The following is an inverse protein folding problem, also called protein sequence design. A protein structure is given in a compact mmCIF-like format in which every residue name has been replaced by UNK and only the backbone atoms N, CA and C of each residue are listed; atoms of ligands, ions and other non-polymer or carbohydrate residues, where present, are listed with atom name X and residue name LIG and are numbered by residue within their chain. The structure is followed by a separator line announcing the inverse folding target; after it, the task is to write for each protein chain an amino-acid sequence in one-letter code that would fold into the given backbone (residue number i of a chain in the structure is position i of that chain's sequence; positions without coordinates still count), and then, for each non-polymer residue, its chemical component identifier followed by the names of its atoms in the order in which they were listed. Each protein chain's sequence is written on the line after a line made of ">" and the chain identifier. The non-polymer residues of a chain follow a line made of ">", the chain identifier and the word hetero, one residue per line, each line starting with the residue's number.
data_IF_204906803476
#
_entry.id   IF_204906803476
#
_cell.length_a   1.000
_cell.length_b   1.000
_cell.length_c   1.000
_cell.angle_alpha   90.00
_cell.angle_beta   90.00
_cell.angle_gamma   90.00
#
_symmetry.space_group_name_H-M   'P 1'
#
loop_
_entity.id
_entity.type
_entity.pdbx_description
1 polymer ?
#
# COMPACT_ATOMS: atom_id res chain seq x y z
N UNK A 1 0.14 14.51 52.28
CA UNK A 1 0.34 16.55 52.28
C UNK A 1 0.83 16.57 51.09
N UNK A 2 0.74 17.32 49.80
CA UNK A 2 1.13 17.28 48.61
C UNK A 2 1.12 19.16 49.34
N UNK A 3 2.99 19.26 49.21
CA UNK A 3 3.66 20.25 49.67
C UNK A 3 3.37 20.97 48.20
N UNK A 4 2.82 21.99 47.80
CA UNK A 4 2.61 23.05 47.34
C UNK A 4 3.81 23.82 47.40
N UNK A 5 4.33 23.75 46.10
CA UNK A 5 5.65 25.10 45.96
C UNK A 5 5.43 26.54 46.26
N UNK A 6 5.37 27.09 47.32
CA UNK A 6 4.86 28.48 47.15
C UNK A 6 5.52 29.58 46.09
N UNK A 7 6.41 28.75 45.16
CA UNK A 7 7.12 29.84 44.36
C UNK A 7 6.47 29.67 43.31
N UNK A 8 5.92 28.79 42.73
CA UNK A 8 5.12 28.13 41.81
C UNK A 8 4.24 29.19 40.84
N UNK A 9 4.47 29.18 39.41
CA UNK A 9 3.68 30.65 38.87
C UNK A 9 3.25 29.22 37.63
N UNK A 10 1.71 29.43 37.79
CA UNK A 10 0.66 29.33 36.45
C UNK A 10 1.39 29.71 34.81
N UNK A 11 1.89 30.99 35.28
CA UNK A 11 1.94 31.83 34.04
C UNK A 11 3.38 31.11 33.00
N UNK A 12 4.34 30.95 33.72
CA UNK A 12 5.91 29.89 33.74
C UNK A 12 5.16 28.94 33.16
N UNK A 13 4.41 28.18 34.05
CA UNK A 13 4.34 26.57 33.19
C UNK A 13 3.51 26.91 32.17
N UNK A 14 2.38 27.67 32.12
CA UNK A 14 2.04 27.50 30.02
C UNK A 14 3.04 27.92 29.71
N UNK A 15 3.70 29.15 29.93
CA UNK A 15 4.52 29.56 28.79
C UNK A 15 5.70 28.50 28.75
N UNK A 16 6.26 27.72 29.58
CA UNK A 16 6.70 26.27 29.19
C UNK A 16 6.29 25.75 28.52
N UNK A 17 5.07 25.23 28.71
CA UNK A 17 4.01 24.05 28.17
C UNK A 17 3.65 24.90 26.44
N UNK A 18 3.53 25.72 26.20
CA UNK A 18 3.70 26.33 24.75
C UNK A 18 5.25 26.24 24.66
N UNK A 19 5.75 26.93 24.94
CA UNK A 19 7.27 26.33 24.30
C UNK A 19 7.55 25.09 23.78
N UNK A 20 7.53 23.90 24.71
CA UNK A 20 7.50 22.54 24.73
C UNK A 20 6.33 22.09 23.34
N UNK A 21 5.33 22.53 23.13
CA UNK A 21 4.00 22.47 22.31
C UNK A 21 4.95 22.61 20.58
N UNK A 22 5.42 24.00 21.24
CA UNK A 22 6.04 24.59 19.61
C UNK A 22 7.12 23.86 19.08
N UNK A 23 8.43 23.07 19.59
CA UNK A 23 9.14 22.63 19.49
C UNK A 23 8.61 20.96 18.73
N UNK A 24 7.83 20.51 19.58
CA UNK A 24 7.25 19.48 18.82
C UNK A 24 6.74 19.98 17.61
N UNK A 25 5.65 20.75 17.45
CA UNK A 25 4.95 21.47 15.95
C UNK A 25 6.10 21.22 15.05
N UNK A 26 7.37 22.26 15.59
CA UNK A 26 8.34 22.24 14.41
C UNK A 26 9.13 20.94 14.33
N UNK A 27 9.47 19.81 14.99
CA UNK A 27 10.17 18.82 14.48
C UNK A 27 9.13 17.78 13.81
N UNK A 28 7.64 18.43 13.93
CA UNK A 28 6.59 17.89 12.95
C UNK A 28 6.94 18.30 11.48
N UNK A 29 6.58 19.77 11.45
CA UNK A 29 7.22 20.14 10.23
C UNK A 29 8.00 19.84 9.31
N UNK A 30 9.25 19.80 10.21
CA UNK A 30 10.91 19.57 9.15
C UNK A 30 10.70 18.13 9.39
N UNK A 31 9.56 17.15 9.76
CA UNK A 31 9.56 15.52 8.89
C UNK A 31 8.43 15.89 7.63
N UNK A 32 7.45 16.40 7.91
CA UNK A 32 6.64 17.05 6.85
C UNK A 32 7.36 17.77 5.56
N UNK A 33 8.21 18.41 6.19
CA UNK A 33 8.77 19.07 4.74
C UNK A 33 10.09 18.21 3.85
N UNK A 34 10.18 17.29 5.02
CA UNK A 34 11.32 16.55 3.96
C UNK A 34 10.55 15.18 3.31
N UNK A 35 9.38 14.92 3.60
CA UNK A 35 8.37 13.99 3.14
C UNK A 35 8.46 14.86 1.16
N UNK A 36 7.73 16.10 1.77
CA UNK A 36 7.40 16.81 0.69
C UNK A 36 8.64 16.90 -0.48
N UNK A 37 10.00 17.05 0.23
CA UNK A 37 10.90 17.28 -0.57
C UNK A 37 11.42 16.01 -1.34
N UNK A 38 11.16 14.42 -0.84
CA UNK A 38 11.20 13.41 -1.25
C UNK A 38 10.69 13.07 -2.29
N UNK A 39 8.84 13.30 -2.05
CA UNK A 39 7.86 12.81 -2.95
C UNK A 39 8.24 14.31 -4.78
N UNK A 40 8.62 15.05 -4.13
CA UNK A 40 9.18 16.20 -5.41
C UNK A 40 10.07 15.32 -5.60
N UNK A 41 11.16 15.32 -5.22
CA UNK A 41 12.36 14.52 -5.94
C UNK A 41 12.02 13.06 -7.10
N UNK A 42 11.00 12.13 -6.82
CA UNK A 42 10.21 11.25 -7.00
C UNK A 42 9.75 11.84 -8.45
N UNK A 43 8.69 12.61 -8.49
CA UNK A 43 8.05 13.17 -9.16
C UNK A 43 9.29 13.44 -10.42
N UNK A 44 10.36 14.19 -10.26
CA UNK A 44 10.91 14.51 -11.03
C UNK A 44 12.05 13.97 -11.69
N UNK A 45 12.32 12.75 -10.95
CA UNK A 45 12.94 11.84 -11.75
C UNK A 45 11.88 10.97 -12.82
N UNK A 46 10.69 10.77 -12.20
CA UNK A 46 9.20 10.08 -13.35
C UNK A 46 9.36 10.95 -14.50
N UNK A 47 9.18 11.88 -13.88
CA UNK A 47 9.10 13.05 -15.43
C UNK A 47 10.49 13.17 -16.34
N UNK A 48 11.45 12.88 -16.17
CA UNK A 48 12.74 12.79 -16.59
C UNK A 48 12.72 11.38 -17.30
N UNK A 49 12.50 10.44 -16.70
CA UNK A 49 12.09 9.22 -17.26
C UNK A 49 11.42 8.96 -18.65
N UNK A 50 9.88 9.51 -18.31
CA UNK A 50 8.92 9.71 -19.48
C UNK A 50 9.21 10.63 -20.49
N UNK A 51 10.48 11.64 -20.12
CA UNK A 51 10.75 12.48 -21.26
C UNK A 51 11.66 11.85 -22.04
N UNK A 52 12.87 10.61 -21.32
CA UNK A 52 13.34 10.02 -22.13
C UNK A 52 13.06 9.10 -22.79
N UNK A 53 11.75 8.54 -22.73
CA UNK A 53 11.04 7.31 -23.14
C UNK A 53 10.27 7.93 -24.31
N UNK A 54 10.05 8.91 -24.47
CA UNK A 54 9.48 9.92 -25.45
C UNK A 54 10.38 9.89 -26.54
N UNK A 55 11.47 10.60 -26.25
CA UNK A 55 12.71 10.45 -27.14
C UNK A 55 12.85 9.17 -27.64
N UNK A 56 12.65 7.90 -26.88
CA UNK A 56 12.99 6.69 -27.70
C UNK A 56 12.41 6.55 -28.38
N UNK A 57 10.59 6.46 -28.05
CA UNK A 57 9.61 6.11 -29.01
C UNK A 57 9.56 7.25 -30.22
N UNK A 58 9.57 8.56 -29.88
CA UNK A 58 10.10 9.31 -31.00
C UNK A 58 11.07 8.85 -32.30
N UNK A 59 11.80 8.37 -31.48
CA UNK A 59 13.64 8.19 -32.60
C UNK A 59 13.40 7.02 -33.29
N UNK A 60 12.10 5.95 -32.77
CA UNK A 60 11.61 4.78 -33.60
C UNK A 60 10.88 5.04 -34.24
N UNK A 61 10.02 6.15 -34.45
CA UNK A 61 9.33 6.11 -35.71
C UNK A 61 9.95 6.65 -36.69
N UNK A 62 11.50 7.05 -36.37
CA UNK A 62 12.23 7.67 -37.25
C UNK A 62 13.50 6.44 -37.57
N UNK A 63 12.68 5.29 -38.46
CA UNK A 63 13.61 4.02 -38.59
C UNK A 63 12.72 3.46 -39.70
N UNK A 64 13.93 2.85 -40.75
CA UNK A 64 13.49 2.51 -41.79
C UNK A 64 12.26 1.44 -41.93
N UNK A 65 11.34 1.92 -42.84
CA UNK A 65 10.12 0.90 -43.38
C UNK A 65 10.73 -0.63 -42.75
N UNK A 66 11.70 -0.83 -43.75
CA UNK A 66 12.37 -2.20 -43.33
C UNK A 66 13.34 -2.86 -42.15
N UNK A 67 13.48 -2.00 -40.89
CA UNK A 67 13.29 -2.56 -40.31
C UNK A 67 12.80 -3.49 -39.16
N UNK A 68 12.66 -4.50 -38.66
CA UNK A 68 11.75 -5.70 -38.08
C UNK A 68 13.03 -5.76 -36.65
N UNK A 69 12.24 -5.85 -35.33
CA UNK A 69 12.68 -6.78 -34.10
C UNK A 69 13.59 -7.82 -34.27
N UNK A 70 14.68 -8.23 -34.00
CA UNK A 70 15.27 -9.66 -34.46
C UNK A 70 14.33 -10.49 -33.95
N UNK A 71 12.80 -10.69 -33.10
CA UNK A 71 12.07 -11.54 -32.52
C UNK A 71 11.02 -11.69 -33.50
N UNK A 72 10.93 -10.46 -34.56
CA UNK A 72 9.39 -10.69 -35.64
C UNK A 72 10.12 -12.14 -36.29
N UNK A 73 11.12 -12.68 -36.21
CA UNK A 73 11.37 -13.63 -37.22
C UNK A 73 10.81 -15.34 -36.68
N UNK A 74 10.18 -14.87 -35.39
CA UNK A 74 9.50 -16.17 -34.95
C UNK A 74 7.82 -16.59 -34.78
N UNK A 75 7.38 -15.50 -35.02
CA UNK A 75 5.81 -15.03 -35.50
C UNK A 75 5.57 -15.86 -36.44
N UNK A 76 5.07 -16.80 -36.18
CA UNK A 76 4.86 -17.81 -37.64
C UNK A 76 3.40 -17.71 -38.37
N UNK A 77 4.03 -17.30 -39.45
CA UNK A 77 3.07 -17.05 -41.16
C UNK A 77 1.94 -18.13 -41.01
N UNK A 78 0.73 -17.55 -40.09
CA UNK A 78 -0.35 -18.19 -40.48
C UNK A 78 -1.48 -18.73 -39.13
N UNK A 79 -2.61 -17.66 -38.68
CA UNK A 79 -3.34 -17.78 -38.07
C UNK A 79 -4.01 -16.54 -38.74
N UNK A 80 -5.47 -16.71 -38.90
CA UNK A 80 -6.38 -16.17 -39.54
C UNK A 80 -6.99 -15.07 -38.28
N UNK A 81 -7.64 -13.33 -38.71
CA UNK A 81 -7.81 -12.79 -38.31
C UNK A 81 -9.16 -13.27 -37.32
N UNK A 82 -8.77 -13.83 -35.48
CA UNK A 82 -9.10 -14.28 -34.86
C UNK A 82 -9.29 -12.72 -34.26
N UNK A 83 -10.41 -12.89 -34.02
CA UNK A 83 -11.31 -11.29 -33.16
C UNK A 83 -9.97 -10.23 -32.74
N UNK A 84 -10.14 -8.91 -32.57
CA UNK A 84 -9.65 -7.97 -31.44
C UNK A 84 -10.33 -8.70 -30.15
N UNK A 85 -9.69 -9.64 -29.28
CA UNK A 85 -9.84 -9.73 -28.16
C UNK A 85 -8.62 -8.94 -27.45
N UNK A 86 -9.02 -7.81 -26.82
CA UNK A 86 -8.70 -7.47 -25.95
C UNK A 86 -6.65 -7.78 -25.62
N UNK A 87 -5.78 -7.29 -25.91
CA UNK A 87 -4.56 -7.74 -25.05
C UNK A 87 -4.69 -6.66 -24.38
N UNK A 88 -5.47 -7.05 -22.82
CA UNK A 88 -5.12 -6.39 -21.54
C UNK A 88 -4.30 -6.11 -21.68
N UNK A 89 -3.62 -4.59 -21.47
CA UNK A 89 -2.33 -4.09 -21.70
C UNK A 89 -1.54 -4.45 -20.49
N UNK A 90 -0.88 -5.55 -19.72
CA UNK A 90 -0.67 -5.93 -18.59
C UNK A 90 -0.93 -5.30 -17.36
N UNK A 91 -2.84 -6.12 -17.32
CA UNK A 91 -3.08 -6.08 -15.61
C UNK A 91 -1.80 -6.37 -15.12
N UNK A 92 -1.79 -5.75 -13.80
CA UNK A 92 -0.76 -5.91 -13.10
C UNK A 92 -1.20 -7.18 -12.60
N UNK A 93 -0.87 -8.18 -11.84
CA UNK A 93 -0.60 -9.55 -11.86
C UNK A 93 -1.25 -9.63 -10.35
N UNK A 94 -1.01 -8.27 -9.48
CA UNK A 94 -1.80 -8.22 -8.28
C UNK A 94 -2.52 -6.63 -8.69
N UNK A 95 -3.85 -6.52 -8.51
CA UNK A 95 -4.63 -5.63 -8.48
C UNK A 95 -4.37 -5.00 -7.19
N UNK A 96 -3.54 -3.90 -6.88
CA UNK A 96 -3.77 -3.18 -5.42
C UNK A 96 -5.21 -2.63 -4.80
N UNK A 97 -6.53 -3.23 -5.47
CA UNK A 97 -7.59 -2.57 -5.72
C UNK A 97 -8.21 -2.16 -4.61
N UNK A 98 -8.89 -0.70 -4.33
CA UNK A 98 -9.31 -0.25 -3.31
C UNK A 98 -8.87 -0.39 -2.09
N UNK A 99 -7.44 -0.74 -1.10
CA UNK A 99 -7.11 -0.95 -0.07
C UNK A 99 -5.76 -0.04 -0.85
N UNK A 100 -6.12 1.07 -0.47
CA UNK A 100 -5.20 2.21 -0.54
C UNK A 100 -4.21 2.42 0.74
N UNK A 101 -3.32 1.31 1.02
CA UNK A 101 -2.51 1.54 2.37
C UNK A 101 -1.71 2.51 2.50
N UNK A 102 -1.67 3.20 1.41
CA UNK A 102 -0.92 3.94 1.24
C UNK A 102 0.76 4.07 0.90
N UNK A 103 1.65 3.98 1.84
CA UNK A 103 3.10 4.02 1.49
C UNK A 103 3.85 2.75 1.89
N UNK A 104 2.91 1.74 2.31
CA UNK A 104 3.29 0.27 2.77
C UNK A 104 2.99 -0.72 1.76
N UNK A 105 3.10 -1.24 0.66
CA UNK A 105 2.91 -2.22 -0.17
C UNK A 105 2.89 -3.27 0.48
N UNK A 106 3.84 -4.02 1.50
CA UNK A 106 3.76 -5.47 2.19
C UNK A 106 2.37 -5.25 2.80
N UNK A 107 1.87 -4.21 3.87
CA UNK A 107 0.73 -4.25 4.22
C UNK A 107 -0.12 -4.34 3.49
N UNK A 108 -0.70 -4.00 2.27
CA UNK A 108 -1.56 -4.08 1.01
C UNK A 108 -1.56 -5.36 0.80
N UNK A 109 -0.18 -6.54 0.42
CA UNK A 109 -0.42 -8.00 0.25
C UNK A 109 -1.29 -8.48 1.30
N UNK A 110 -0.52 -8.33 2.46
CA UNK A 110 -0.99 -9.18 3.58
C UNK A 110 -2.03 -8.88 4.07
N UNK A 111 -3.13 -7.42 3.69
CA UNK A 111 -4.11 -7.24 4.22
C UNK A 111 -5.41 -8.29 3.21
N UNK A 112 -4.80 -8.15 1.74
CA UNK A 112 -5.29 -8.95 1.06
C UNK A 112 -5.58 -10.36 1.07
N UNK A 113 -3.95 -11.09 1.66
CA UNK A 113 -4.16 -12.56 1.99
C UNK A 113 -5.15 -12.73 3.21
N UNK A 114 -4.89 -11.59 4.37
CA UNK A 114 -6.16 -11.82 5.34
C UNK A 114 -7.56 -11.97 5.21
N UNK A 115 -7.86 -11.00 4.04
CA UNK A 115 -9.01 -11.00 3.53
C UNK A 115 -9.37 -12.05 2.61
N UNK A 116 -8.69 -12.67 1.71
CA UNK A 116 -8.79 -14.07 0.71
C UNK A 116 -9.15 -15.08 1.92
N UNK A 117 -8.16 -15.39 3.10
CA UNK A 117 -8.47 -16.17 4.18
C UNK A 117 -10.22 -16.34 5.01
N UNK A 118 -10.57 -15.16 4.94
CA UNK A 118 -11.68 -14.49 5.81
C UNK A 118 -13.14 -15.06 4.69
N UNK A 119 -12.70 -14.35 3.37
CA UNK A 119 -14.06 -14.86 2.20
C UNK A 119 -13.94 -16.54 2.07
N UNK A 120 -12.57 -16.97 1.78
CA UNK A 120 -12.74 -18.94 1.73
C UNK A 120 -13.31 -18.75 2.94
N UNK A 121 -13.71 -18.87 4.35
CA UNK A 121 -13.97 -19.48 5.25
C UNK A 121 -15.30 -19.13 5.28
N UNK A 122 -15.60 -17.97 4.81
CA UNK A 122 -17.41 -17.32 4.58
C UNK A 122 -18.11 -18.25 3.56
N UNK A 123 -16.92 -19.15 2.29
CA UNK A 123 -17.61 -19.90 1.30
C UNK A 123 -17.32 -20.89 2.18
N UNK A 124 -16.92 -21.63 2.70
CA UNK A 124 -17.28 -23.20 3.97
C UNK A 124 -17.76 -22.97 4.76
N UNK A 125 -18.95 -21.68 4.68
CA UNK A 125 -20.02 -21.44 6.02
C UNK A 125 -19.73 -21.41 7.04
N UNK A 126 -18.37 -20.87 7.53
CA UNK A 126 -17.84 -20.50 8.57
C UNK A 126 -17.56 -18.89 8.69
N UNK A 127 -18.62 -18.25 8.96
CA UNK A 127 -18.11 -16.70 8.96
C UNK A 127 -17.65 -15.78 10.14
N UNK A 128 -17.05 -16.78 11.10
CA UNK A 128 -16.11 -16.61 11.62
C UNK A 128 -14.86 -16.98 11.68
N UNK A 129 -13.27 -16.67 12.25
CA UNK A 129 -12.72 -16.97 11.98
C UNK A 129 -11.38 -16.51 12.88
N UNK A 130 -10.69 -17.22 13.66
CA UNK A 130 -10.16 -16.91 14.80
C UNK A 130 -8.45 -16.56 14.25
N UNK A 131 -7.55 -15.56 14.84
CA UNK A 131 -6.36 -15.23 14.57
C UNK A 131 -5.76 -16.33 14.91
N UNK A 132 -5.47 -17.59 15.61
CA UNK A 132 -4.61 -18.10 15.84
C UNK A 132 -4.92 -18.86 14.51
N UNK A 133 -6.25 -19.17 13.66
CA UNK A 133 -6.49 -19.90 12.50
C UNK A 133 -5.52 -18.94 11.09
N UNK A 134 -5.95 -17.51 11.07
CA UNK A 134 -4.91 -16.63 10.38
C UNK A 134 -3.81 -17.21 10.58
N UNK A 135 -2.88 -16.90 11.75
CA UNK A 135 -1.21 -17.46 11.88
C UNK A 135 -1.18 -18.85 11.18
N UNK A 136 -1.67 -19.86 11.50
CA UNK A 136 -1.40 -20.82 11.01
C UNK A 136 -1.64 -20.95 9.60
N UNK A 137 -2.09 -20.29 9.36
CA UNK A 137 -2.43 -20.24 7.62
C UNK A 137 -1.37 -19.15 6.62
N UNK A 138 -0.86 -18.27 7.47
CA UNK A 138 -0.68 -17.28 6.76
C UNK A 138 1.16 -17.50 6.82
N UNK A 139 1.31 -18.04 8.02
CA UNK A 139 2.72 -18.74 8.35
C UNK A 139 3.25 -19.89 7.16
N UNK A 140 2.37 -20.65 6.40
CA UNK A 140 2.81 -21.66 5.56
C UNK A 140 3.22 -20.75 4.39
N UNK A 141 2.58 -19.21 4.13
CA UNK A 141 3.04 -18.51 3.11
C UNK A 141 4.51 -17.60 3.21
N UNK A 142 4.81 -17.51 4.49
CA UNK A 142 5.84 -17.00 5.38
C UNK A 142 5.53 -15.49 5.64
N UNK A 143 4.46 -15.50 6.02
CA UNK A 143 3.68 -13.96 6.89
C UNK A 143 3.60 -14.19 8.29
N UNK A 144 4.19 -13.31 8.77
CA UNK A 144 4.40 -13.22 9.91
C UNK A 144 3.61 -12.71 10.85
N UNK A 145 3.67 -13.67 12.51
CA UNK A 145 1.82 -12.65 12.87
C UNK A 145 1.85 -11.38 13.65
N UNK A 146 3.27 -10.58 13.34
CA UNK A 146 3.66 -9.17 13.35
C UNK A 146 2.68 -8.67 12.59
N UNK A 147 3.17 -8.98 11.08
CA UNK A 147 2.60 -8.62 9.80
C UNK A 147 0.72 -8.61 9.94
N UNK A 148 0.25 -9.71 9.90
CA UNK A 148 -0.94 -10.52 10.12
C UNK A 148 -1.20 -9.44 11.57
N UNK A 149 -1.09 -9.53 12.41
CA UNK A 149 -1.80 -8.15 13.31
C UNK A 149 -1.63 -6.81 12.86
N UNK A 150 -1.07 -6.44 12.03
CA UNK A 150 -1.21 -5.10 11.93
C UNK A 150 -2.15 -5.15 10.61
N UNK A 151 -2.36 -5.85 9.70
CA UNK A 151 -3.14 -5.99 8.74
C UNK A 151 -4.19 -6.16 9.24
N UNK A 152 -4.87 -7.39 10.41
CA UNK A 152 -6.05 -6.92 10.81
C UNK A 152 -6.67 -5.48 11.12
N UNK A 153 -5.62 -5.08 11.86
CA UNK A 153 -5.86 -3.70 12.96
C UNK A 153 -6.18 -2.71 11.73
N UNK A 154 -5.16 -2.53 10.73
CA UNK A 154 -5.83 -1.81 9.71
C UNK A 154 -7.17 -1.91 8.99
N UNK A 155 -7.44 -3.65 8.72
CA UNK A 155 -8.57 -4.00 7.65
C UNK A 155 -9.56 -3.35 8.70
N UNK A 156 -9.40 -3.62 9.94
CA UNK A 156 -10.69 -3.05 11.03
C UNK A 156 -10.64 -1.56 10.89
N UNK A 157 -10.32 -0.98 11.20
CA UNK A 157 -9.35 0.41 11.21
C UNK A 157 -10.64 1.16 9.60
N UNK A 158 -10.45 0.07 8.88
CA UNK A 158 -11.48 1.03 7.64
C UNK A 158 -12.69 0.36 7.30
N UNK A 159 -13.08 -0.40 8.22
CA UNK A 159 -14.45 -1.05 8.35
C UNK A 159 -14.19 -2.52 7.52
N UNK A 160 -13.47 -2.71 6.73
CA UNK A 160 -13.18 -3.96 5.80
C UNK A 160 -13.78 -5.42 6.76
N UNK A 161 -13.38 -5.66 7.51
CA UNK A 161 -13.72 -6.52 8.15
C UNK A 161 -14.76 -6.45 9.67
N UNK A 162 -14.86 -7.27 10.31
CA UNK A 162 -15.41 -6.48 11.93
C UNK A 162 -15.22 -7.83 12.71
N UNK A 163 -14.98 -7.46 14.12
CA UNK A 163 -14.56 -8.40 15.09
C UNK A 163 -15.77 -8.73 15.37
N UNK A 164 -15.94 -10.32 15.83
CA UNK A 164 -17.16 -10.89 15.98
C UNK A 164 -17.31 -11.30 17.83
N UNK A 165 -16.48 -11.70 18.20
CA UNK A 165 -16.13 -12.08 19.66
C UNK A 165 -14.84 -11.54 19.28
N UNK A 166 -13.65 -12.37 21.10
CA UNK A 166 -12.75 -11.93 21.21
C UNK A 166 -11.64 -12.59 20.10
N UNK A 167 -10.87 -11.79 19.49
CA UNK A 167 -10.03 -12.55 18.66
C UNK A 167 -10.75 -13.38 17.47
N UNK A 168 -11.87 -12.88 17.01
CA UNK A 168 -12.36 -13.56 15.99
C UNK A 168 -12.94 -12.57 14.98
N UNK A 169 -12.59 -12.97 13.31
CA UNK A 169 -12.97 -11.73 12.63
C UNK A 169 -13.92 -12.39 11.26
N UNK A 170 -14.71 -11.98 10.97
CA UNK A 170 -15.58 -11.91 9.71
C UNK A 170 -15.87 -10.59 8.52
N UNK A 171 -16.52 -11.09 7.82
CA UNK A 171 -16.76 -10.07 7.16
C UNK A 171 -18.79 -9.75 7.47
N UNK A 172 -18.68 -8.27 7.95
CA UNK A 172 -19.69 -7.66 7.75
C UNK A 172 -20.87 -7.90 6.66
N UNK A 173 -21.65 -8.92 6.17
CA UNK A 173 -22.35 -9.21 5.44
C UNK A 173 -23.77 -8.56 5.59
#
# INVERSE_FOLDING_TARGET
>A
MLRLDPSWDLSEWLDECATDELELVEGHLGRERLRLEQRLHRIETLVKRLRRQREVAERSTWTDPNQRNLFDVYEEDGSEPASEDEVDEGEAAVDFGSLDAGDDPLLAIVSEHVLSVIEAASEEGTDRVPFDRLVDQLDAVGIRADEIDEAVAWLLQRRVISELEQDCFGLDL
#
